data_IF_798888018090
#
_entry.id   IF_798888018090
#
_cell.length_a   1.000
_cell.length_b   1.000
_cell.length_c   1.000
_cell.angle_alpha   90.00
_cell.angle_beta   90.00
_cell.angle_gamma   90.00
#
_symmetry.space_group_name_H-M   'P 1'
#
loop_
_entity.id
_entity.type
_entity.pdbx_description
1 polymer ?
#
# COMPACT_ATOMS: atom_id res chain seq x y z
N UNK A 1 3.21 -15.71 -20.49
CA UNK A 1 3.19 -14.96 -19.30
C UNK A 1 2.73 -15.60 -18.29
N UNK A 2 2.73 -15.39 -16.82
CA UNK A 2 1.91 -16.01 -15.70
C UNK A 2 1.02 -15.21 -15.52
N UNK A 3 -0.04 -15.90 -15.19
CA UNK A 3 -0.99 -14.55 -14.66
C UNK A 3 -0.58 -13.77 -13.70
N UNK A 4 0.34 -14.45 -12.91
CA UNK A 4 0.48 -13.28 -11.58
C UNK A 4 1.29 -12.02 -12.14
N UNK A 5 1.80 -12.55 -13.12
CA UNK A 5 2.77 -10.92 -13.87
C UNK A 5 2.11 -9.93 -14.53
N UNK A 6 0.38 -10.71 -15.14
CA UNK A 6 -0.18 -9.97 -15.54
C UNK A 6 -0.81 -9.09 -14.69
N UNK A 7 -1.56 -9.85 -13.36
CA UNK A 7 -1.74 -8.98 -12.49
C UNK A 7 -1.24 -8.27 -11.60
N UNK A 8 0.23 -8.49 -11.43
CA UNK A 8 0.90 -7.44 -11.21
C UNK A 8 1.05 -6.23 -12.02
N UNK A 9 1.26 -6.23 -12.98
CA UNK A 9 1.61 -5.11 -14.42
C UNK A 9 0.35 -4.82 -13.93
N UNK A 10 -0.85 -5.08 -14.32
CA UNK A 10 -2.19 -4.27 -14.02
C UNK A 10 -2.28 -3.30 -12.78
N UNK A 11 -1.97 -3.73 -11.62
CA UNK A 11 -1.99 -3.19 -10.57
C UNK A 11 -1.04 -1.57 -10.58
N UNK A 12 0.36 -2.33 -11.14
CA UNK A 12 1.43 -1.49 -11.25
C UNK A 12 1.04 -0.12 -12.33
N UNK A 13 0.43 -0.31 -12.89
CA UNK A 13 -0.38 0.43 -14.70
C UNK A 13 -1.27 1.42 -13.72
N UNK A 14 -2.17 0.89 -13.05
CA UNK A 14 -3.49 1.69 -12.38
C UNK A 14 -2.51 2.45 -11.01
N UNK A 15 -1.79 2.40 -10.08
CA UNK A 15 -0.99 2.73 -9.30
C UNK A 15 0.29 3.87 -10.01
N UNK A 16 0.56 3.59 -10.87
CA UNK A 16 1.20 5.01 -12.32
C UNK A 16 0.19 6.11 -12.73
N UNK A 17 -1.19 5.45 -13.11
CA UNK A 17 -2.02 6.22 -13.88
C UNK A 17 -2.82 6.75 -12.41
N UNK A 18 -2.93 6.49 -11.26
CA UNK A 18 -3.20 7.19 -10.08
C UNK A 18 -2.28 8.00 -9.87
N UNK A 19 -0.91 8.01 -9.57
CA UNK A 19 0.20 9.11 -9.57
C UNK A 19 0.20 10.06 -10.47
N UNK A 20 -0.03 9.83 -11.64
CA UNK A 20 0.06 10.81 -12.77
C UNK A 20 -1.02 12.00 -12.35
N UNK A 21 -2.73 11.39 -12.27
CA UNK A 21 -3.65 12.00 -11.73
C UNK A 21 -3.45 12.73 -10.47
N UNK A 22 -3.34 11.99 -9.65
CA UNK A 22 -2.53 13.25 -8.11
C UNK A 22 -1.75 14.09 -8.58
N UNK A 23 -0.74 13.70 -9.16
CA UNK A 23 0.43 15.02 -9.58
C UNK A 23 0.01 15.99 -10.29
N UNK A 24 -1.57 15.77 -11.03
CA UNK A 24 -1.75 16.92 -11.89
C UNK A 24 -2.90 17.48 -11.41
N UNK A 25 -3.68 17.00 -10.29
CA UNK A 25 -4.89 17.19 -9.80
C UNK A 25 -5.13 17.82 -8.32
N UNK A 26 -3.79 17.56 -7.23
CA UNK A 26 -3.85 17.86 -6.16
C UNK A 26 -2.44 18.42 -5.67
N UNK A 27 -2.64 19.80 -4.70
CA UNK A 27 -1.56 19.86 -3.96
C UNK A 27 -0.91 19.33 -3.39
N UNK A 28 -1.09 18.29 -2.61
CA UNK A 28 -1.05 17.59 -1.33
C UNK A 28 -0.31 16.33 -2.25
N UNK A 29 0.07 15.97 -3.12
CA UNK A 29 0.30 14.53 -4.62
C UNK A 29 2.00 14.24 -3.58
N UNK A 30 2.55 15.07 -3.31
CA UNK A 30 4.08 14.49 -2.35
C UNK A 30 3.82 13.67 -1.29
N UNK A 31 2.59 13.56 -0.54
CA UNK A 31 2.78 12.87 0.37
C UNK A 31 2.50 11.56 0.07
N UNK A 32 1.54 11.18 -0.74
CA UNK A 32 0.99 9.81 -1.29
C UNK A 32 1.66 9.41 -2.31
N UNK A 33 1.84 10.21 -3.18
CA UNK A 33 2.32 9.69 -5.36
C UNK A 33 3.41 8.83 -5.06
N UNK A 34 4.43 9.69 -4.77
CA UNK A 34 6.18 9.20 -4.54
C UNK A 34 5.66 7.68 -3.59
N UNK A 35 4.88 7.26 -2.76
CA UNK A 35 4.95 6.02 -2.08
C UNK A 35 4.58 4.47 -3.07
N UNK A 36 3.47 5.20 -3.59
CA UNK A 36 3.01 3.83 -4.38
C UNK A 36 3.42 3.96 -5.79
N UNK A 37 3.86 5.04 -6.43
CA UNK A 37 4.28 5.07 -7.45
C UNK A 37 6.14 4.21 -7.83
N UNK A 38 6.59 4.90 -6.83
CA UNK A 38 8.34 4.18 -6.37
C UNK A 38 7.69 2.89 -6.59
N UNK A 39 6.87 2.32 -5.50
CA UNK A 39 6.80 0.34 -5.51
C UNK A 39 6.29 -0.01 -6.92
N UNK A 40 5.56 1.14 -7.70
CA UNK A 40 4.93 0.53 -8.59
C UNK A 40 6.02 0.11 -9.87
N UNK A 41 7.08 1.26 -10.01
CA UNK A 41 8.28 1.10 -10.70
C UNK A 41 9.04 -0.29 -10.29
N UNK A 42 9.50 -0.08 -8.89
CA UNK A 42 9.86 -1.74 -8.17
C UNK A 42 9.50 -2.68 -8.94
N UNK A 43 8.28 -2.91 -8.54
CA UNK A 43 7.26 -4.06 -9.54
C UNK A 43 7.17 -4.02 -11.01
N UNK A 44 7.28 -3.67 -11.34
CA UNK A 44 7.35 -3.51 -13.08
C UNK A 44 8.35 -4.81 -13.38
N UNK A 45 9.26 -4.17 -13.19
CA UNK A 45 10.63 -5.40 -13.10
C UNK A 45 11.78 -5.59 -11.90
N UNK A 46 10.92 -6.42 -11.25
CA UNK A 46 11.90 -6.92 -10.04
C UNK A 46 12.72 -7.11 -10.63
N UNK A 47 14.34 -6.56 -9.63
CA UNK A 47 15.28 -7.21 -9.78
C UNK A 47 16.08 -7.44 -8.43
N UNK A 48 15.67 -8.90 -8.27
CA UNK A 48 15.96 -9.41 -6.53
C UNK A 48 17.22 -9.49 -6.36
N UNK A 49 18.02 -9.68 -7.57
CA UNK A 49 19.74 -9.55 -7.46
C UNK A 49 20.84 -8.41 -7.12
N UNK A 50 19.66 -7.51 -7.32
CA UNK A 50 20.22 -6.00 -7.48
C UNK A 50 19.94 -5.85 -5.71
N UNK A 51 21.34 -4.76 -5.42
CA UNK A 51 21.49 -4.36 -3.82
C UNK A 51 20.25 -3.14 -3.91
N UNK A 52 20.38 -2.58 -4.58
CA UNK A 52 19.90 -1.25 -4.75
C UNK A 52 18.28 -1.16 -4.99
N UNK A 53 17.74 -2.49 -5.43
CA UNK A 53 16.51 -3.06 -5.75
C UNK A 53 16.02 -2.83 -4.09
N UNK A 54 16.39 -3.90 -3.52
CA UNK A 54 16.14 -4.72 -2.41
C UNK A 54 16.49 -3.43 -1.28
N UNK A 55 17.12 -2.56 -1.10
CA UNK A 55 16.68 -0.91 -0.55
C UNK A 55 15.43 -0.57 -1.06
N UNK A 56 15.78 -0.16 -1.69
CA UNK A 56 14.43 0.75 -2.18
C UNK A 56 13.19 -0.18 -1.98
N UNK A 57 13.03 -1.16 -2.56
CA UNK A 57 11.67 -2.26 -2.32
C UNK A 57 11.57 -2.29 -0.86
N UNK A 58 12.66 -2.35 0.18
CA UNK A 58 12.40 -2.42 1.34
C UNK A 58 11.72 -1.01 2.41
N UNK A 59 12.49 0.16 1.53
CA UNK A 59 12.23 1.50 1.98
C UNK A 59 10.59 1.73 1.78
N UNK A 60 10.05 1.53 0.29
CA UNK A 60 8.49 1.56 0.15
C UNK A 60 7.79 0.62 0.64
N UNK A 61 8.15 -0.78 1.53
CA UNK A 61 7.33 -1.33 2.25
C UNK A 61 7.31 -0.48 3.72
N UNK A 62 8.47 -0.28 4.27
CA UNK A 62 8.48 0.63 5.26
C UNK A 62 7.37 1.82 5.97
N UNK A 63 7.99 2.67 4.25
CA UNK A 63 7.57 3.78 4.49
C UNK A 63 5.42 3.48 4.08
N UNK A 64 5.81 2.93 2.91
CA UNK A 64 3.89 2.56 2.55
C UNK A 64 3.11 1.45 3.93
N UNK A 65 3.89 0.83 5.33
CA UNK A 65 3.16 0.14 6.27
C UNK A 65 3.60 1.04 6.80
N UNK A 66 4.13 2.19 7.54
CA UNK A 66 4.23 3.33 8.18
C UNK A 66 3.00 4.40 7.89
N UNK A 67 2.93 4.74 6.67
CA UNK A 67 2.04 5.57 6.13
C UNK A 67 -0.05 5.30 6.13
N UNK A 68 0.45 3.77 5.25
CA UNK A 68 -0.90 2.88 5.84
C UNK A 68 -1.66 3.13 7.30
N UNK A 69 -0.31 2.08 8.15
CA UNK A 69 -1.28 2.09 9.44
C UNK A 69 -1.02 3.91 10.41
N UNK A 70 -0.77 4.51 9.76
CA UNK A 70 -0.46 6.05 11.04
C UNK A 70 -2.00 6.60 10.30
N UNK A 71 -1.97 6.88 8.80
CA UNK A 71 -3.06 7.20 8.71
C UNK A 71 -4.77 6.64 8.64
N UNK A 72 -4.37 5.17 8.39
CA UNK A 72 -5.78 4.40 9.22
C UNK A 72 -6.12 4.38 11.01
N UNK A 73 -4.74 4.76 11.10
CA UNK A 73 -5.16 4.78 13.12
C UNK A 73 -5.71 6.20 13.21
N UNK A 74 -5.12 6.89 12.43
CA UNK A 74 -5.23 8.23 12.66
C UNK A 74 -7.05 8.46 12.20
N UNK A 75 -7.59 7.98 11.20
CA UNK A 75 -8.51 8.24 10.63
C UNK A 75 -9.56 7.12 11.64
N UNK A 76 -9.30 6.36 12.11
CA UNK A 76 -9.73 5.78 13.28
C UNK A 76 -10.30 6.03 14.48
N UNK A 77 -8.95 6.91 15.02
CA UNK A 77 -9.32 7.63 16.16
C UNK A 77 -9.43 8.93 16.33
N UNK A 78 -9.09 9.97 15.47
CA UNK A 78 -9.44 10.99 15.22
C UNK A 78 -10.47 11.49 14.74
N UNK A 79 -11.15 10.83 13.36
CA UNK A 79 -12.01 10.76 12.67
C UNK A 79 -13.60 10.35 13.36
N UNK A 80 -13.61 9.40 14.16
CA UNK A 80 -14.34 9.53 15.12
C UNK A 80 -15.59 10.64 15.65
N UNK A 81 -14.54 11.55 15.46
CA UNK A 81 -15.25 12.96 15.73
C UNK A 81 -15.52 13.57 14.45
N UNK A 82 -14.73 13.76 13.53
CA UNK A 82 -14.84 14.21 12.43
C UNK A 82 -15.48 13.87 11.23
N UNK A 83 -16.12 12.55 11.13
CA UNK A 83 -16.97 12.30 10.47
C UNK A 83 -18.44 12.93 10.46
N UNK A 84 -18.56 12.92 12.17
CA UNK A 84 -19.93 14.06 12.24
C UNK A 84 -19.95 15.43 11.22
N UNK A 85 -18.85 15.87 10.87
CA UNK A 85 -18.67 17.18 10.59
C UNK A 85 -18.23 17.08 9.09
N UNK A 86 -18.39 16.11 8.01
CA UNK A 86 -18.56 16.14 6.69
C UNK A 86 -17.37 16.80 5.99
N UNK A 87 -16.06 16.86 7.07
CA UNK A 87 -14.99 17.41 6.09
C UNK A 87 -14.58 16.30 4.50
N UNK A 88 -14.53 17.17 3.84
CA UNK A 88 -14.45 16.40 2.48
C UNK A 88 -12.58 15.89 2.49
N UNK A 89 -11.91 16.46 2.93
CA UNK A 89 -10.88 16.20 3.28
C UNK A 89 -9.93 15.01 3.77
N UNK A 90 -10.65 14.69 4.89
CA UNK A 90 -10.67 13.15 5.68
C UNK A 90 -11.47 12.28 4.72
N UNK A 91 -12.16 12.41 3.89
CA UNK A 91 -13.26 11.22 3.14
C UNK A 91 -12.00 11.20 1.79
N UNK A 92 -10.77 12.28 1.13
CA UNK A 92 -10.26 11.91 0.33
C UNK A 92 -9.11 11.35 0.50
N UNK A 93 -8.74 11.29 2.02
CA UNK A 93 -7.38 10.66 2.42
C UNK A 93 -7.35 8.77 2.55
N UNK A 94 -8.75 9.52 3.73
CA UNK A 94 -9.25 7.88 4.01
C UNK A 94 -9.01 6.63 2.70
N UNK A 95 -9.22 7.36 1.11
CA UNK A 95 -9.40 6.64 -0.28
C UNK A 95 -8.11 6.54 -0.72
N UNK A 96 -7.03 7.11 -0.54
CA UNK A 96 -5.85 6.98 -0.82
C UNK A 96 -5.05 6.21 0.01
N UNK A 97 -5.33 5.58 0.70
CA UNK A 97 -4.71 4.71 2.41
C UNK A 97 -5.34 3.27 1.41
N UNK A 98 -5.84 3.10 0.27
CA UNK A 98 -6.00 1.61 -0.26
C UNK A 98 -4.45 1.49 -1.40
N UNK A 99 -4.55 2.71 -2.16
CA UNK A 99 -3.57 2.94 -2.92
C UNK A 99 -2.04 2.63 -2.33
N UNK A 100 -1.46 3.01 -1.31
CA UNK A 100 -0.35 3.33 -0.67
C UNK A 100 -0.20 1.81 0.13
N UNK A 101 -1.42 1.35 0.69
CA UNK A 101 -2.15 -0.45 1.04
C UNK A 101 -1.97 -1.01 0.01
N UNK A 102 -2.30 -1.12 -1.00
CA UNK A 102 -1.93 -2.45 -2.02
C UNK A 102 -0.44 -2.17 -2.61
N UNK A 103 -0.18 -0.66 -2.75
CA UNK A 103 1.20 -0.76 -3.60
C UNK A 103 2.27 -1.51 -2.38
N UNK A 104 2.15 -1.70 -0.75
CA UNK A 104 2.64 -2.18 -0.15
C UNK A 104 2.71 -3.49 0.09
N UNK A 105 0.93 -3.87 0.19
CA UNK A 105 1.10 -5.48 -0.26
C UNK A 105 1.62 -6.21 -1.68
N UNK A 106 1.61 -5.24 -2.71
CA UNK A 106 2.27 -5.94 -3.46
C UNK A 106 3.99 -6.06 -3.52
N UNK A 107 4.43 -4.76 -3.23
CA UNK A 107 5.54 -5.04 -2.91
C UNK A 107 5.91 -6.28 -1.85
N UNK A 108 5.60 -6.32 -0.94
CA UNK A 108 5.59 -7.61 -0.22
C UNK A 108 5.30 -8.88 -0.51
N UNK A 109 4.41 -8.95 -1.68
CA UNK A 109 4.44 -10.11 -2.52
C UNK A 109 5.17 -10.30 -3.42
N UNK A 110 5.77 -9.33 -3.84
CA UNK A 110 6.65 -9.82 -5.09
C UNK A 110 8.26 -9.93 -4.26
N UNK A 111 8.33 -9.59 -3.32
CA UNK A 111 10.13 -10.06 -2.16
C UNK A 111 9.34 -10.82 -1.55
N UNK A 112 8.61 -11.86 -1.61
CA UNK A 112 8.05 -13.21 -0.64
C UNK A 112 8.17 -14.04 -2.15
N UNK A 113 7.39 -13.89 -2.61
CA UNK A 113 7.94 -14.55 -4.01
C UNK A 113 8.62 -15.17 -4.70
N UNK A 114 10.42 -14.45 -4.51
CA UNK A 114 11.82 -14.60 -5.22
C UNK A 114 12.42 -14.36 -4.09
N UNK A 115 11.94 -14.69 -2.38
CA UNK A 115 13.32 -14.59 -1.35
C UNK A 115 14.11 -16.15 -1.29
N UNK A 116 14.83 -16.31 -1.71
CA UNK A 116 15.59 -17.51 -1.29
C UNK A 116 15.67 -17.80 0.33
N UNK A 117 15.34 -19.13 1.10
CA UNK A 117 15.79 -19.47 2.83
C UNK A 117 17.24 -19.93 3.01
N UNK A 118 17.83 -19.28 2.54
CA UNK A 118 19.52 -19.41 3.34
C UNK A 118 20.25 -19.49 4.39
N UNK A 119 19.33 -18.58 5.03
CA UNK A 119 19.75 -18.67 6.28
C UNK A 119 18.96 -18.33 7.97
N UNK A 120 18.96 -18.22 8.45
CA UNK A 120 18.13 -18.54 9.92
C UNK A 120 17.60 -17.28 10.59
N UNK A 121 17.99 -16.13 9.97
CA UNK A 121 17.65 -14.64 10.02
C UNK A 121 16.90 -14.54 8.68
N UNK A 122 16.86 -15.11 7.46
CA UNK A 122 15.43 -15.15 6.92
C UNK A 122 14.10 -15.39 7.46
N UNK A 123 13.88 -16.09 8.23
CA UNK A 123 13.41 -16.81 9.41
C UNK A 123 12.39 -15.18 9.48
N UNK A 124 12.66 -14.39 10.64
CA UNK A 124 12.03 -13.49 11.47
C UNK A 124 11.91 -12.26 10.28
N UNK A 125 12.52 -12.23 9.63
CA UNK A 125 12.42 -11.40 8.29
C UNK A 125 11.04 -11.71 7.56
N UNK A 126 10.54 -12.88 7.01
CA UNK A 126 9.82 -12.89 6.33
C UNK A 126 8.69 -13.06 6.83
N UNK A 127 8.88 -13.20 8.65
CA UNK A 127 7.43 -13.34 9.30
C UNK A 127 6.89 -11.55 9.50
N UNK A 128 8.21 -11.13 9.73
CA UNK A 128 7.80 -9.56 9.25
C UNK A 128 7.46 -8.98 8.54
N UNK A 129 7.61 -9.28 7.40
CA UNK A 129 7.07 -9.37 5.88
C UNK A 129 5.64 -9.75 5.98
N UNK A 130 5.48 -10.37 6.22
CA UNK A 130 4.01 -11.12 6.12
C UNK A 130 3.00 -10.48 7.16
N UNK A 131 3.53 -10.37 8.22
CA UNK A 131 2.91 -9.58 9.26
C UNK A 131 2.48 -7.49 8.19
N UNK A 132 3.34 -7.71 8.26
CA UNK A 132 3.46 -6.34 7.39
C UNK A 132 2.51 -6.33 6.12
N UNK A 133 2.43 -7.24 4.89
CA UNK A 133 1.69 -7.82 4.12
C UNK A 133 0.03 -7.88 4.50
N UNK A 134 -0.11 -8.81 5.63
CA UNK A 134 -1.58 -8.92 6.15
C UNK A 134 -2.04 -7.63 6.59
N UNK A 135 -1.32 -6.89 7.46
CA UNK A 135 -1.58 -5.96 7.78
C UNK A 135 -1.98 -4.34 6.83
N UNK A 136 -0.94 -4.21 5.83
CA UNK A 136 -1.53 -3.81 4.54
C UNK A 136 -2.92 -4.14 3.97
N UNK A 137 -3.05 -5.33 3.90
CA UNK A 137 -4.77 -6.07 3.20
C UNK A 137 -5.72 -5.45 3.90
N UNK A 138 -5.47 -5.58 5.86
CA UNK A 138 -6.77 -5.03 6.19
C UNK A 138 -6.31 -3.41 6.40
N UNK A 139 -5.45 -3.08 6.20
CA UNK A 139 -5.64 -1.53 5.85
C UNK A 139 -6.45 -0.73 4.17
N UNK A 140 -5.95 -2.02 3.57
CA UNK A 140 -7.20 -1.80 2.37
C UNK A 140 -8.76 -2.27 2.22
N UNK A 141 -8.98 -3.23 3.10
CA UNK A 141 -10.06 -3.58 3.37
C UNK A 141 -10.79 -2.48 4.30
N UNK A 142 -10.20 -1.98 5.09
CA UNK A 142 -10.84 -0.40 5.54
C UNK A 142 -10.90 1.12 4.95
N UNK A 143 -9.84 0.88 4.02
CA UNK A 143 -10.18 1.98 3.06
C UNK A 143 -11.03 1.74 2.31
N UNK A 144 -11.95 0.74 1.75
CA UNK A 144 -12.63 0.20 0.86
C UNK A 144 -14.27 1.19 1.64
N UNK A 145 -14.28 0.79 2.55
CA UNK A 145 -15.40 1.01 3.89
C UNK A 145 -15.69 2.62 2.57
N UNK A 146 -15.03 3.58 2.91
CA UNK A 146 -14.67 4.92 2.53
C UNK A 146 -15.48 4.90 0.72
N UNK A 147 -15.42 4.36 0.08
CA UNK A 147 -15.51 3.72 -1.11
C UNK A 147 -17.07 3.45 -1.23
N UNK A 148 -17.25 2.51 -0.47
CA UNK A 148 -19.20 1.60 0.16
C UNK A 148 -19.29 1.33 1.53
N UNK A 149 -19.70 2.42 1.80
CA UNK A 149 -20.31 2.45 3.12
C UNK A 149 -21.37 0.80 3.11
N UNK A 150 -22.30 0.07 2.43
CA UNK A 150 -22.87 -1.51 2.44
C UNK A 150 -21.88 -2.58 2.66
N UNK A 151 -21.10 -2.44 2.26
CA UNK A 151 -19.96 -3.23 2.77
C UNK A 151 -20.18 -4.40 4.15
N UNK A 152 -20.12 -5.33 4.58
CA UNK A 152 -20.62 -6.30 5.10
C UNK A 152 -19.43 -5.89 6.91
N UNK A 153 -18.19 -5.87 6.48
CA UNK A 153 -17.51 -5.40 7.19
C UNK A 153 -17.25 -4.16 7.77
N UNK A 154 -17.99 -3.12 6.83
CA UNK A 154 -17.94 -1.66 7.50
C UNK A 154 -18.62 -1.55 9.06
N UNK A 155 -19.78 -2.62 9.14
CA UNK A 155 -19.88 -2.43 10.51
C UNK A 155 -19.57 -3.10 11.84
N UNK A 156 -18.23 -3.46 11.39
CA UNK A 156 -17.40 -4.10 12.15
C UNK A 156 -16.04 -3.19 12.83
N UNK A 157 -16.23 -2.14 12.20
CA UNK A 157 -14.65 -1.20 12.22
C UNK A 157 -15.42 0.01 12.92
#
# INVERSE_FOLDING_TARGET
>A
MSLFSLVRISICAVLIVRGIVQFLNDDFWWIDAPIYVSAAVLNLRPAVGCKTWRTFSALAILLGALHAGFFSWSVAHIQRAAVIADDEFSLAEGKRVLLTAAATALTVSTRLSRDSYSSVLAIPRTLLMVAIGVGSILAACYSSCFYRNDLPYCSLI
#
